data_IF_784613905352
#
_entry.id   IF_784613905352
#
_cell.length_a   1.000
_cell.length_b   1.000
_cell.length_c   1.000
_cell.angle_alpha   90.00
_cell.angle_beta   90.00
_cell.angle_gamma   90.00
#
_symmetry.space_group_name_H-M   'P 1'
#
loop_
_entity.id
_entity.type
_entity.pdbx_description
1 polymer ?
#
# COMPACT_ATOMS: atom_id res chain seq x y z
N UNK A 1 8.92 -20.37 -15.93
CA UNK A 1 7.99 -19.64 -15.12
C UNK A 1 7.99 -18.06 -15.85
N UNK A 2 6.81 -17.94 -16.10
CA UNK A 2 6.40 -16.59 -16.81
C UNK A 2 6.28 -15.46 -15.92
N UNK A 3 7.41 -14.61 -16.76
CA UNK A 3 7.84 -13.24 -15.68
C UNK A 3 6.57 -12.44 -16.57
N UNK A 4 6.34 -11.26 -15.53
CA UNK A 4 5.51 -10.36 -16.04
C UNK A 4 6.22 -9.06 -16.00
N UNK A 5 6.19 -8.16 -15.79
CA UNK A 5 6.62 -6.35 -15.64
C UNK A 5 5.81 -5.66 -15.48
N UNK A 6 5.61 -5.12 -13.95
CA UNK A 6 5.03 -4.17 -13.72
C UNK A 6 6.00 -2.91 -13.35
N UNK A 7 5.57 -1.86 -13.49
CA UNK A 7 6.17 -0.22 -13.66
C UNK A 7 5.46 0.51 -12.31
N UNK A 8 6.56 0.93 -11.51
CA UNK A 8 6.15 1.12 -10.59
C UNK A 8 7.19 2.99 -10.71
N UNK A 9 6.45 3.93 -10.33
CA UNK A 9 6.61 4.86 -10.62
C UNK A 9 6.28 6.28 -9.39
N UNK A 10 7.61 6.78 -8.77
CA UNK A 10 7.06 8.03 -7.58
C UNK A 10 6.62 9.11 -7.81
N UNK A 11 5.31 9.66 -7.18
CA UNK A 11 4.63 11.08 -7.52
C UNK A 11 5.58 11.33 -7.05
N UNK A 12 5.85 12.96 -7.58
CA UNK A 12 6.78 13.78 -7.28
C UNK A 12 6.80 14.92 -5.56
N UNK A 13 7.70 15.06 -5.51
CA UNK A 13 7.06 15.00 -3.56
C UNK A 13 7.78 14.40 -2.65
N UNK A 14 7.75 13.07 -3.12
CA UNK A 14 8.16 11.84 -2.19
C UNK A 14 9.36 11.28 -2.28
N UNK A 15 10.25 11.94 -2.48
CA UNK A 15 11.59 11.24 -3.29
C UNK A 15 12.46 10.53 -1.82
N UNK A 16 11.88 11.18 -0.60
CA UNK A 16 12.40 10.29 0.89
C UNK A 16 11.23 9.09 1.07
N UNK A 17 10.11 8.37 0.27
CA UNK A 17 9.55 7.43 0.34
C UNK A 17 9.90 6.15 -0.43
N UNK A 18 10.35 5.36 0.15
CA UNK A 18 10.86 3.76 -0.33
C UNK A 18 10.00 3.24 -1.81
N UNK A 19 10.18 2.59 -2.59
CA UNK A 19 9.73 2.08 -3.44
C UNK A 19 9.02 0.34 -2.52
N UNK A 20 8.33 0.36 -3.11
CA UNK A 20 7.74 -1.39 -2.77
C UNK A 20 8.65 -2.02 -2.82
N UNK A 21 9.04 -3.25 -1.91
CA UNK A 21 9.93 -4.29 -2.22
C UNK A 21 9.88 -5.12 -1.05
N UNK A 22 9.93 -6.40 -1.43
CA UNK A 22 10.60 -7.97 -0.57
C UNK A 22 11.19 -7.91 0.58
N UNK A 23 10.52 -7.66 1.96
CA UNK A 23 11.25 -7.89 2.86
C UNK A 23 11.98 -9.36 3.23
N UNK A 24 11.78 -10.49 2.65
CA UNK A 24 12.33 -11.56 2.49
C UNK A 24 12.62 -11.52 1.11
N UNK A 25 13.25 -13.22 0.92
CA UNK A 25 13.62 -13.58 -0.75
C UNK A 25 12.21 -14.67 -0.90
N UNK A 26 11.53 -15.16 0.51
CA UNK A 26 10.24 -16.02 -0.23
C UNK A 26 8.77 -14.90 0.16
N UNK A 27 9.15 -14.20 0.36
CA UNK A 27 7.58 -12.86 0.48
C UNK A 27 6.89 -13.34 -0.39
N UNK A 28 5.81 -13.42 -0.84
CA UNK A 28 4.61 -13.64 -1.71
C UNK A 28 4.12 -11.90 -2.18
N UNK A 29 4.87 -10.84 -1.26
CA UNK A 29 4.18 -9.73 -1.19
C UNK A 29 5.24 -8.58 -1.44
N UNK A 30 5.24 -7.32 -1.51
CA UNK A 30 5.61 -6.40 -1.49
C UNK A 30 5.45 -5.54 -0.09
N UNK A 31 6.45 -5.27 0.68
CA UNK A 31 5.75 -4.32 1.74
C UNK A 31 5.36 -2.45 0.93
N UNK A 32 4.44 -1.93 1.08
CA UNK A 32 4.50 -0.87 0.78
C UNK A 32 4.02 0.58 1.69
N UNK A 33 4.92 1.48 1.45
CA UNK A 33 5.16 2.54 2.45
C UNK A 33 3.90 3.64 2.32
N UNK A 34 3.74 4.03 3.90
CA UNK A 34 2.22 5.26 3.70
C UNK A 34 3.44 6.80 3.52
N UNK A 35 2.88 7.64 2.40
CA UNK A 35 3.63 8.68 2.46
C UNK A 35 3.12 9.47 2.79
N UNK A 36 3.68 9.58 4.26
CA UNK A 36 2.88 10.95 5.58
C UNK A 36 4.02 11.44 6.21
N UNK A 37 4.00 12.45 6.23
CA UNK A 37 4.73 14.08 7.03
C UNK A 37 5.03 13.48 8.33
N UNK A 38 3.92 12.85 8.93
CA UNK A 38 3.58 12.28 10.51
C UNK A 38 2.61 11.69 10.75
N UNK A 39 2.35 11.01 12.16
CA UNK A 39 1.83 9.84 12.84
C UNK A 39 0.64 9.96 12.37
N UNK A 40 -0.02 8.80 11.56
CA UNK A 40 -1.55 9.32 11.43
C UNK A 40 -2.02 8.13 12.57
N UNK A 41 -3.35 8.55 13.27
CA UNK A 41 -3.76 8.28 14.15
C UNK A 41 -5.09 7.66 13.32
N UNK A 42 -5.68 6.22 13.82
CA UNK A 42 -7.02 6.20 13.18
C UNK A 42 -7.66 5.67 14.35
N UNK A 43 -8.96 6.73 14.64
CA UNK A 43 -9.94 6.24 15.68
C UNK A 43 -10.63 4.80 15.44
N UNK A 44 -11.06 3.94 16.67
CA UNK A 44 -12.06 2.93 16.16
C UNK A 44 -13.53 2.66 15.40
N UNK A 45 -13.47 2.24 14.32
CA UNK A 45 -14.80 3.08 13.49
C UNK A 45 -14.23 3.55 12.19
N UNK A 46 -13.29 4.54 12.43
CA UNK A 46 -12.55 5.49 11.34
C UNK A 46 -12.38 5.17 10.31
N UNK A 47 -12.15 6.07 9.08
CA UNK A 47 -11.29 5.65 8.06
C UNK A 47 -10.42 6.37 7.88
N UNK A 48 -9.17 6.32 7.14
CA UNK A 48 -8.63 7.63 6.96
C UNK A 48 -8.00 7.49 5.05
N UNK A 49 -7.74 8.49 3.78
CA UNK A 49 -7.29 7.94 2.70
C UNK A 49 -5.51 7.95 3.26
N UNK A 50 -4.50 7.39 2.73
CA UNK A 50 -3.48 7.01 3.19
C UNK A 50 -2.87 7.23 1.67
N UNK A 51 -1.62 8.22 1.34
CA UNK A 51 -0.99 8.17 0.00
C UNK A 51 -0.18 7.37 0.33
N UNK A 52 0.04 6.52 -0.63
CA UNK A 52 1.70 5.55 -1.29
C UNK A 52 2.44 6.34 -1.84
N UNK A 53 2.22 7.96 -2.42
CA UNK A 53 3.54 7.88 -3.17
C UNK A 53 4.05 7.64 -4.56
N UNK A 54 3.13 6.68 -4.66
CA UNK A 54 3.53 5.98 -6.06
C UNK A 54 2.41 5.77 -7.00
N UNK A 55 2.62 5.72 -8.22
CA UNK A 55 2.03 5.02 -9.27
C UNK A 55 2.23 3.49 -9.89
N UNK A 56 1.55 2.86 -9.95
CA UNK A 56 1.54 1.81 -10.73
C UNK A 56 0.94 1.14 -11.87
N UNK A 57 1.47 0.56 -12.75
CA UNK A 57 1.05 0.10 -14.16
C UNK A 57 1.38 -1.50 -14.49
N UNK A 58 0.01 -2.08 -14.66
CA UNK A 58 0.32 -3.84 -14.68
C UNK A 58 -0.21 -4.08 -16.35
N UNK A 59 0.59 -5.43 -16.72
CA UNK A 59 -0.13 -5.48 -17.89
C UNK A 59 -1.42 -5.63 -17.66
N UNK A 60 -2.22 -5.84 -18.78
CA UNK A 60 -3.67 -6.59 -19.38
C UNK A 60 -3.76 -7.66 -18.89
N UNK A 61 -4.83 -7.86 -17.54
CA UNK A 61 -4.91 -9.47 -17.17
C UNK A 61 -4.31 -9.56 -16.05
N UNK A 62 -3.92 -8.50 -15.53
CA UNK A 62 -2.98 -8.59 -14.29
C UNK A 62 -3.69 -7.65 -13.42
N UNK A 63 -3.91 -7.71 -11.77
CA UNK A 63 -4.35 -7.01 -10.77
C UNK A 63 -3.32 -6.78 -9.47
N UNK A 64 -3.19 -5.88 -8.87
CA UNK A 64 -3.17 -5.62 -7.70
C UNK A 64 -3.20 -5.57 -6.56
N UNK A 65 -3.35 -6.79 -5.65
CA UNK A 65 -4.47 -6.53 -4.52
C UNK A 65 -3.30 -6.08 -3.18
N UNK A 66 -3.77 -5.10 -2.30
CA UNK A 66 -3.13 -4.47 -1.41
C UNK A 66 -4.07 -5.34 -0.04
N UNK A 67 -2.71 -5.72 0.69
CA UNK A 67 -3.50 -6.24 2.33
C UNK A 67 -2.75 -5.43 2.95
N UNK A 68 -3.45 -5.50 4.53
CA UNK A 68 -3.23 -5.46 5.60
C UNK A 68 -1.78 -6.38 6.64
N UNK A 69 -0.82 -5.85 6.89
CA UNK A 69 -0.23 -6.78 7.42
C UNK A 69 -0.97 -7.25 8.71
N UNK A 70 -0.51 -8.46 8.69
CA UNK A 70 -1.01 -9.89 9.63
C UNK A 70 -0.65 -9.16 10.80
N UNK A 71 -0.03 -8.67 11.55
CA UNK A 71 0.54 -7.83 12.71
C UNK A 71 -0.48 -6.70 12.83
N UNK A 72 -0.78 -6.10 12.00
CA UNK A 72 -1.44 -4.81 12.00
C UNK A 72 -3.48 -5.09 12.50
N UNK A 73 -4.24 -6.12 11.51
CA UNK A 73 -5.07 -6.64 11.56
C UNK A 73 -5.32 -7.49 12.52
N UNK A 74 -4.18 -8.13 13.67
CA UNK A 74 -4.77 -9.01 14.75
C UNK A 74 -4.52 -7.87 15.43
N UNK A 75 -3.27 -7.38 15.54
CA UNK A 75 -3.13 -6.72 17.47
C UNK A 75 -3.51 -5.12 17.00
N UNK A 76 -4.11 -4.88 16.03
CA UNK A 76 -4.53 -3.24 16.05
C UNK A 76 -6.11 -3.28 15.20
N UNK A 77 -6.43 -4.00 14.66
CA UNK A 77 -7.77 -4.12 13.96
C UNK A 77 -7.92 -3.40 13.01
N UNK A 78 -6.48 -3.09 12.31
CA UNK A 78 -6.42 -2.25 10.52
C UNK A 78 -6.54 -2.67 10.01
N UNK A 79 -7.66 -2.88 9.09
CA UNK A 79 -8.04 -3.08 7.41
C UNK A 79 -7.32 -2.05 6.58
N UNK A 80 -7.06 -2.76 5.04
CA UNK A 80 -6.52 -1.59 4.21
C UNK A 80 -7.89 -1.69 2.89
N UNK A 81 -8.41 -0.93 1.90
CA UNK A 81 -8.67 -1.04 0.67
C UNK A 81 -7.84 0.14 -0.21
N UNK A 82 -8.03 -0.35 -1.68
CA UNK A 82 -7.03 0.01 -2.40
C UNK A 82 -8.87 1.16 -3.16
N UNK A 83 -7.91 2.25 -3.18
CA UNK A 83 -8.67 3.30 -4.11
C UNK A 83 -7.84 3.66 -5.64
N UNK A 84 -8.51 2.91 -6.93
CA UNK A 84 -8.08 2.99 -7.70
C UNK A 84 -7.36 4.75 -8.48
N UNK A 85 -6.93 5.63 -8.47
CA UNK A 85 -6.99 6.58 -9.53
C UNK A 85 -5.33 7.03 -9.90
N UNK A 86 -4.89 7.83 -10.34
CA UNK A 86 -3.72 7.87 -11.20
C UNK A 86 -2.76 7.72 -10.66
N UNK A 87 -2.89 8.29 -8.85
CA UNK A 87 -2.19 7.60 -7.73
C UNK A 87 -2.67 6.71 -6.83
N UNK A 88 -1.73 5.94 -6.31
CA UNK A 88 -2.26 4.81 -5.58
C UNK A 88 -2.74 5.38 -3.97
N UNK A 89 -3.47 5.29 -3.93
CA UNK A 89 -4.36 5.56 -2.10
C UNK A 89 -4.88 4.60 -1.45
N UNK A 90 -4.52 4.40 -0.39
CA UNK A 90 -5.18 2.81 0.75
C UNK A 90 -5.86 3.59 1.38
N UNK A 91 -6.95 3.21 1.45
CA UNK A 91 -8.11 3.72 2.72
C UNK A 91 -8.05 2.28 3.88
N UNK A 92 -6.85 3.03 4.78
CA UNK A 92 -6.86 2.21 5.99
C UNK A 92 -8.00 2.43 6.73
N UNK A 93 -8.40 1.63 7.66
CA UNK A 93 -10.01 1.30 8.27
C UNK A 93 -9.72 0.61 9.98
N UNK A 94 -10.15 1.05 11.03
CA UNK A 94 -10.08 0.49 12.26
C UNK A 94 -11.29 0.03 12.31
N UNK A 95 -11.33 -1.28 12.85
CA UNK A 95 -12.50 -2.09 13.30
C UNK A 95 -12.75 -1.28 14.77
N UNK A 96 -14.59 -1.25 14.78
CA UNK A 96 -14.60 -0.98 16.10
C UNK A 96 -14.32 -1.29 17.15
#
# INVERSE_FOLDING_TARGET
>A
MKKIEAFIQKISGNDDIPLPRYMTNQAAGMDIFAAVIEEEIILPGQRKKIPTGIKIALPKGYEAQIRPRSGLAINQGITCSIRRAQSMLIIAEKLP
#
